data_IF_253921504701
#
_entry.id   IF_253921504701
#
_cell.length_a   1.000
_cell.length_b   1.000
_cell.length_c   1.000
_cell.angle_alpha   90.00
_cell.angle_beta   90.00
_cell.angle_gamma   90.00
#
_symmetry.space_group_name_H-M   'P 1'
#
loop_
_entity.id
_entity.type
_entity.pdbx_description
1 polymer ?
#
# COMPACT_ATOMS: atom_id res chain seq x y z
N UNK A 1 -30.80 -52.23 -25.53
CA UNK A 1 -30.93 -53.15 -23.60
C UNK A 1 -29.78 -52.69 -23.42
N UNK A 2 -29.20 -52.47 -22.05
CA UNK A 2 -28.18 -53.15 -21.39
C UNK A 2 -26.56 -52.37 -21.95
N UNK A 3 -26.25 -51.27 -21.37
CA UNK A 3 -25.16 -51.14 -19.76
C UNK A 3 -24.01 -51.93 -20.12
N UNK A 4 -22.96 -51.32 -19.41
CA UNK A 4 -22.60 -50.65 -19.09
C UNK A 4 -20.44 -51.22 -18.99
N UNK A 5 -19.52 -50.39 -18.32
CA UNK A 5 -19.73 -49.09 -17.84
C UNK A 5 -17.81 -48.67 -18.17
N UNK A 6 -17.40 -47.67 -18.20
CA UNK A 6 -15.83 -47.05 -18.60
C UNK A 6 -15.52 -46.74 -17.06
N UNK A 7 -14.74 -47.27 -16.80
CA UNK A 7 -14.18 -47.22 -15.25
C UNK A 7 -13.43 -45.99 -15.50
N UNK A 8 -13.31 -44.68 -15.06
CA UNK A 8 -12.10 -43.45 -15.35
C UNK A 8 -11.52 -43.23 -14.21
N UNK A 9 -10.54 -43.93 -14.15
CA UNK A 9 -9.15 -43.71 -13.12
C UNK A 9 -9.01 -42.12 -12.81
N UNK A 10 -9.53 -41.40 -11.57
CA UNK A 10 -9.00 -40.32 -11.17
C UNK A 10 -7.47 -40.58 -10.30
N UNK A 11 -6.56 -40.27 -11.05
CA UNK A 11 -5.45 -40.25 -10.11
C UNK A 11 -5.04 -38.84 -9.86
N UNK A 12 -5.14 -39.11 -8.17
CA UNK A 12 -5.16 -37.53 -7.49
C UNK A 12 -4.01 -37.44 -6.94
N UNK A 13 -2.88 -36.77 -7.30
CA UNK A 13 -1.50 -36.78 -7.21
C UNK A 13 -1.40 -35.81 -5.63
N UNK A 14 -1.61 -36.38 -4.04
CA UNK A 14 -1.39 -35.60 -2.94
C UNK A 14 -0.08 -35.49 -2.84
N UNK A 15 0.67 -34.57 -3.34
CA UNK A 15 2.48 -34.15 -3.15
C UNK A 15 1.84 -33.78 -1.42
N UNK A 16 2.52 -35.11 -0.50
CA UNK A 16 3.15 -34.75 0.83
C UNK A 16 4.17 -34.52 1.06
N UNK A 17 4.84 -33.02 0.97
CA UNK A 17 6.15 -32.30 1.58
C UNK A 17 6.21 -32.46 2.61
N UNK A 18 6.63 -33.35 3.04
CA UNK A 18 7.53 -33.34 4.54
C UNK A 18 8.59 -32.07 4.48
N UNK A 19 8.40 -31.05 5.24
CA UNK A 19 9.52 -30.54 5.52
C UNK A 19 10.04 -30.82 7.08
N UNK A 20 11.65 -31.45 6.88
CA UNK A 20 12.28 -31.42 8.43
C UNK A 20 12.75 -30.59 8.64
N UNK A 21 12.38 -30.12 9.64
CA UNK A 21 13.45 -28.97 10.68
C UNK A 21 14.51 -29.15 11.38
N UNK A 22 15.73 -28.58 10.80
CA UNK A 22 16.92 -28.73 11.53
C UNK A 22 16.82 -27.60 12.06
N UNK A 23 16.75 -27.90 13.46
CA UNK A 23 17.24 -26.89 14.32
C UNK A 23 18.65 -26.68 14.54
N UNK A 24 19.14 -25.28 14.62
CA UNK A 24 20.60 -25.17 14.74
C UNK A 24 20.25 -24.60 15.80
N UNK A 25 20.73 -25.45 17.09
CA UNK A 25 21.15 -24.10 18.36
C UNK A 25 22.44 -24.46 18.02
N UNK A 26 23.28 -23.50 18.03
CA UNK A 26 24.11 -22.84 19.08
C UNK A 26 24.51 -21.52 19.91
N UNK A 27 25.04 -21.91 20.97
CA UNK A 27 25.32 -21.40 21.73
C UNK A 27 26.64 -20.74 22.26
N UNK A 28 27.24 -19.53 22.40
CA UNK A 28 28.32 -19.48 23.53
C UNK A 28 28.00 -17.60 23.39
N UNK A 29 27.59 -17.48 24.60
CA UNK A 29 28.79 -17.09 25.94
C UNK A 29 29.65 -15.60 25.34
N UNK A 30 29.02 -14.44 26.27
CA UNK A 30 30.18 -13.59 26.53
C UNK A 30 29.41 -13.23 28.21
N UNK A 31 30.19 -12.77 28.91
CA UNK A 31 30.06 -13.18 30.26
C UNK A 31 28.99 -12.01 31.33
N UNK A 32 28.90 -12.03 31.89
CA UNK A 32 28.56 -10.95 33.13
C UNK A 32 29.46 -11.54 33.91
N UNK A 33 30.04 -9.11 34.48
CA UNK A 33 30.34 -9.06 35.76
C UNK A 33 29.44 -7.68 35.92
N UNK A 34 29.09 -7.77 37.22
CA UNK A 34 28.11 -6.82 37.79
C UNK A 34 29.08 -5.92 38.86
N UNK A 35 29.30 -4.63 38.98
CA UNK A 35 29.46 -4.05 40.35
C UNK A 35 29.19 -2.47 40.10
N UNK A 36 28.27 -2.59 41.12
CA UNK A 36 27.69 -1.03 41.41
C UNK A 36 28.42 -0.80 42.36
N UNK A 37 27.85 0.75 43.42
CA UNK A 37 28.43 1.93 43.32
C UNK A 37 29.00 2.71 43.79
N UNK A 38 29.28 3.86 43.77
CA UNK A 38 30.60 4.46 44.50
C UNK A 38 29.72 6.25 43.94
N UNK A 39 29.48 6.93 44.94
CA UNK A 39 28.98 8.78 45.36
C UNK A 39 30.10 8.90 46.06
N UNK A 40 31.00 10.00 45.87
CA UNK A 40 30.34 11.21 46.92
C UNK A 40 29.73 12.53 46.71
N UNK A 41 29.79 13.25 47.41
CA UNK A 41 28.95 14.79 47.28
C UNK A 41 30.18 15.61 47.49
N UNK A 42 30.67 17.12 47.81
CA UNK A 42 29.13 17.99 47.98
C UNK A 42 29.79 19.26 46.85
N UNK A 43 28.83 20.03 47.37
CA UNK A 43 29.17 21.68 48.22
C UNK A 43 29.74 23.04 47.36
N UNK A 44 29.13 24.31 46.97
CA UNK A 44 29.48 25.12 46.63
C UNK A 44 28.39 26.53 46.27
N UNK A 45 27.70 26.77 47.68
CA UNK A 45 26.57 27.67 47.14
C UNK A 45 27.11 28.95 46.80
N UNK A 46 26.62 29.43 46.42
CA UNK A 46 26.82 31.42 46.37
C UNK A 46 25.43 31.91 45.47
N UNK A 47 24.94 33.25 46.72
CA UNK A 47 23.56 33.57 46.18
C UNK A 47 23.81 35.23 45.43
N UNK A 48 22.58 34.97 44.45
CA UNK A 48 21.73 36.72 44.41
C UNK A 48 22.20 37.74 44.98
N UNK A 49 21.82 38.52 44.13
CA UNK A 49 21.33 40.48 44.38
C UNK A 49 20.28 40.67 43.27
N UNK A 50 19.29 41.68 43.08
CA UNK A 50 18.53 42.11 42.72
C UNK A 50 18.12 43.43 42.34
N UNK A 51 16.94 43.87 41.62
CA UNK A 51 16.54 45.19 41.01
C UNK A 51 16.73 45.37 39.96
N UNK A 52 15.76 46.16 39.00
CA UNK A 52 14.59 46.63 39.52
C UNK A 52 13.13 46.71 38.10
N UNK A 53 12.07 46.57 38.49
CA UNK A 53 10.90 46.83 37.52
C UNK A 53 10.86 48.45 37.44
N UNK A 54 10.29 48.92 36.53
CA UNK A 54 8.48 49.26 36.86
C UNK A 54 7.72 48.96 35.68
N UNK A 55 6.22 48.78 36.01
CA UNK A 55 5.02 48.73 36.06
C UNK A 55 5.02 49.89 34.34
N UNK A 56 3.67 49.62 33.95
CA UNK A 56 2.97 48.86 33.27
C UNK A 56 1.88 49.45 32.06
N UNK A 57 1.11 49.00 31.45
CA UNK A 57 -0.09 49.31 30.66
C UNK A 57 -0.81 48.42 29.81
N UNK A 58 -2.00 48.23 29.72
CA UNK A 58 -2.66 47.16 29.00
C UNK A 58 -3.08 47.27 27.39
N UNK A 59 -3.32 46.11 26.88
CA UNK A 59 -4.32 46.29 25.71
C UNK A 59 -4.46 44.66 25.55
N UNK A 60 -5.51 43.97 26.19
CA UNK A 60 -5.90 42.65 25.98
C UNK A 60 -6.33 42.59 24.88
N UNK A 61 -6.24 41.98 23.61
CA UNK A 61 -6.55 41.22 22.16
C UNK A 61 -7.22 40.34 22.80
N UNK A 62 -8.32 39.77 22.49
CA UNK A 62 -9.22 38.41 22.55
C UNK A 62 -8.42 37.22 21.84
N UNK A 63 -8.25 36.10 22.35
CA UNK A 63 -7.99 35.20 22.09
C UNK A 63 -9.41 34.38 21.67
N UNK A 64 -9.05 34.05 20.04
CA UNK A 64 -9.90 32.82 19.67
C UNK A 64 -9.67 31.24 20.26
N UNK A 65 -10.51 31.08 21.40
CA UNK A 65 -10.26 29.54 21.59
C UNK A 65 -11.80 28.77 20.63
N UNK A 66 -11.51 28.18 19.78
CA UNK A 66 -12.39 27.20 18.75
C UNK A 66 -11.54 25.68 18.20
N UNK A 67 -12.23 24.55 18.52
CA UNK A 67 -11.54 23.57 17.68
C UNK A 67 -12.04 23.78 16.58
N UNK A 68 -10.24 24.00 15.83
CA UNK A 68 -10.67 23.86 14.08
C UNK A 68 -10.86 22.45 13.89
N UNK A 69 -12.30 22.00 13.62
CA UNK A 69 -12.68 20.70 12.87
C UNK A 69 -12.42 21.14 11.70
N UNK A 70 -11.25 21.10 10.83
CA UNK A 70 -11.12 21.18 9.68
C UNK A 70 -11.53 19.82 8.64
N UNK A 71 -12.49 19.80 8.56
CA UNK A 71 -13.04 18.59 7.37
C UNK A 71 -12.34 19.07 6.43
N UNK A 72 -11.80 17.94 5.28
CA UNK A 72 -10.67 17.87 4.82
C UNK A 72 -11.64 18.96 3.24
N UNK A 73 -11.48 19.84 3.29
CA UNK A 73 -12.28 20.62 1.58
C UNK A 73 -12.13 19.43 0.80
N UNK A 74 -13.27 19.21 0.28
CA UNK A 74 -13.54 18.35 -0.71
C UNK A 74 -12.87 19.27 -1.83
N UNK A 75 -11.82 18.73 -2.09
CA UNK A 75 -10.65 19.54 -3.36
C UNK A 75 -11.35 18.77 -4.43
N UNK A 76 -12.01 20.35 -5.59
CA UNK A 76 -13.23 19.69 -6.23
C UNK A 76 -12.86 18.65 -7.14
N UNK A 77 -12.86 17.49 -7.53
CA UNK A 77 -13.19 16.20 -7.40
C UNK A 77 -12.85 16.60 -9.25
N UNK A 78 -11.46 16.58 -9.92
CA UNK A 78 -11.17 16.42 -10.83
C UNK A 78 -11.96 15.55 -11.76
N UNK A 79 -12.83 16.65 -12.81
CA UNK A 79 -13.55 15.59 -14.10
C UNK A 79 -12.83 14.69 -14.06
N UNK A 80 -13.53 13.08 -13.86
CA UNK A 80 -12.62 11.43 -13.75
C UNK A 80 -12.23 11.17 -12.60
N UNK A 81 -11.64 9.53 -13.21
CA UNK A 81 -10.69 9.12 -12.43
C UNK A 81 -9.26 9.84 -12.76
N UNK A 82 -8.12 9.10 -11.86
CA UNK A 82 -7.00 9.25 -12.05
C UNK A 82 -6.35 8.59 -13.28
N UNK A 83 -5.49 9.58 -13.64
CA UNK A 83 -4.82 8.67 -14.97
C UNK A 83 -3.35 9.72 -15.28
N UNK A 84 -2.84 9.76 -16.47
CA UNK A 84 -1.92 10.36 -17.34
C UNK A 84 -1.78 11.78 -16.98
N UNK A 85 -3.32 12.35 -17.34
CA UNK A 85 -3.40 13.93 -17.16
C UNK A 85 -3.36 14.54 -16.13
N UNK A 86 -3.45 13.94 -15.10
CA UNK A 86 -3.74 14.41 -13.70
C UNK A 86 -3.06 13.84 -12.35
N UNK A 87 -2.16 13.02 -13.21
CA UNK A 87 -1.46 11.92 -11.70
C UNK A 87 0.04 12.47 -12.45
N UNK A 88 1.46 11.97 -11.62
CA UNK A 88 2.32 12.30 -11.94
C UNK A 88 3.38 13.27 -11.69
N UNK A 89 3.97 13.63 -12.07
CA UNK A 89 4.50 15.27 -12.17
C UNK A 89 4.08 16.40 -12.51
N UNK A 90 3.52 17.23 -12.25
CA UNK A 90 2.61 18.17 -12.69
C UNK A 90 3.46 18.68 -13.92
N UNK A 91 2.62 19.02 -14.86
CA UNK A 91 2.67 20.22 -15.91
C UNK A 91 3.85 21.80 -15.91
N UNK A 92 4.95 21.52 -16.41
CA UNK A 92 5.71 22.24 -16.33
C UNK A 92 6.64 22.74 -15.24
N UNK A 93 6.86 21.48 -14.22
CA UNK A 93 7.69 21.01 -13.36
C UNK A 93 8.74 21.26 -13.84
N UNK A 94 9.98 21.38 -13.60
CA UNK A 94 11.31 21.21 -14.56
C UNK A 94 12.11 20.39 -13.16
N UNK A 95 12.27 19.01 -13.70
CA UNK A 95 13.09 18.58 -12.61
C UNK A 95 15.00 18.02 -12.97
N UNK A 96 15.18 18.89 -11.65
CA UNK A 96 16.95 18.86 -11.64
C UNK A 96 17.13 17.37 -11.29
N UNK A 97 18.69 16.58 -11.39
CA UNK A 97 19.16 15.78 -11.17
C UNK A 97 19.36 15.49 -9.52
N UNK A 98 18.83 14.26 -9.11
CA UNK A 98 19.00 14.11 -7.69
C UNK A 98 20.27 13.72 -7.50
N UNK A 99 21.07 14.27 -6.35
CA UNK A 99 22.45 13.57 -5.88
C UNK A 99 22.31 13.40 -4.45
N UNK A 100 21.49 13.02 -3.84
CA UNK A 100 21.43 12.45 -2.75
C UNK A 100 21.86 11.21 -2.42
N UNK A 101 21.82 10.69 -1.29
CA UNK A 101 21.91 9.17 -0.93
C UNK A 101 20.88 8.42 -1.48
N UNK A 102 20.76 7.40 -2.11
CA UNK A 102 19.61 6.43 -2.18
C UNK A 102 19.09 5.53 -1.26
N UNK A 103 19.78 5.47 0.25
CA UNK A 103 19.25 5.22 1.18
C UNK A 103 18.67 6.85 2.04
N UNK A 104 17.55 6.98 2.39
CA UNK A 104 17.26 8.07 3.01
C UNK A 104 17.18 7.66 4.48
N UNK A 105 18.01 8.48 5.47
CA UNK A 105 18.48 8.04 7.23
C UNK A 105 17.87 9.23 7.56
N UNK A 106 17.84 10.11 7.20
CA UNK A 106 17.67 11.93 7.82
C UNK A 106 15.95 11.80 7.84
N UNK A 107 15.35 12.00 9.15
CA UNK A 107 13.84 12.96 9.27
C UNK A 107 13.35 14.05 8.76
N UNK A 108 12.35 14.26 8.01
CA UNK A 108 12.31 15.08 7.32
C UNK A 108 12.93 15.25 6.49
N UNK A 109 13.02 14.77 5.61
CA UNK A 109 14.24 14.61 4.23
C UNK A 109 13.02 14.71 3.17
N UNK A 110 13.63 15.67 1.87
CA UNK A 110 12.13 16.35 1.26
C UNK A 110 13.08 16.28 -0.02
N UNK A 111 12.72 15.35 -1.19
CA UNK A 111 13.07 15.29 -2.32
C UNK A 111 12.19 15.95 -3.22
N UNK A 112 12.31 16.86 -3.92
CA UNK A 112 11.29 17.82 -4.26
C UNK A 112 11.95 18.25 -5.74
N UNK A 113 11.26 18.23 -6.76
CA UNK A 113 11.35 18.51 -8.16
C UNK A 113 12.77 17.80 -8.77
N UNK A 114 12.94 16.64 -8.33
CA UNK A 114 13.80 15.51 -8.47
C UNK A 114 13.85 14.27 -9.61
N UNK A 115 14.70 14.45 -10.54
CA UNK A 115 14.91 13.05 -11.28
C UNK A 115 15.97 12.24 -10.36
N UNK A 116 15.51 11.29 -9.67
CA UNK A 116 15.87 10.43 -9.35
C UNK A 116 16.12 9.24 -9.87
N UNK A 117 17.63 8.47 -10.22
CA UNK A 117 17.71 7.45 -11.00
C UNK A 117 18.13 5.93 -10.24
N UNK A 118 17.38 5.71 -8.68
CA UNK A 118 18.49 4.82 -8.27
C UNK A 118 16.40 4.35 -7.30
N UNK A 119 16.72 2.64 -6.86
CA UNK A 119 15.96 2.44 -6.20
C UNK A 119 16.57 3.28 -4.62
N UNK A 120 15.38 3.62 -3.93
CA UNK A 120 15.60 4.29 -2.78
C UNK A 120 15.06 3.14 -1.40
N UNK A 121 15.79 3.47 -0.54
CA UNK A 121 15.58 2.50 0.83
C UNK A 121 15.09 3.74 2.01
N UNK A 122 13.74 3.84 2.27
CA UNK A 122 13.20 4.92 3.30
C UNK A 122 13.68 4.28 4.86
N UNK A 123 14.63 4.92 5.76
CA UNK A 123 15.11 4.59 6.88
C UNK A 123 14.96 5.63 7.79
N UNK A 124 14.06 6.46 7.39
CA UNK A 124 13.20 7.77 8.01
C UNK A 124 11.73 8.18 8.36
N UNK A 125 11.81 8.59 9.68
CA UNK A 125 10.56 9.70 9.50
C UNK A 125 9.91 10.48 8.65
N UNK A 126 8.62 10.90 8.44
CA UNK A 126 8.38 12.03 7.41
C UNK A 126 9.31 12.24 6.53
N UNK A 127 9.58 11.00 5.25
CA UNK A 127 10.21 11.65 4.31
C UNK A 127 8.99 11.71 3.27
N UNK A 128 9.52 12.80 2.73
CA UNK A 128 8.19 13.79 1.04
C UNK A 128 9.48 13.42 0.47
N UNK A 129 8.55 12.86 -0.85
CA UNK A 129 8.81 12.48 -2.64
C UNK A 129 8.08 13.26 -2.63
N UNK A 130 8.19 14.62 -3.17
CA UNK A 130 6.81 15.60 -4.01
C UNK A 130 7.20 16.11 -5.62
N UNK A 131 6.52 16.38 -6.74
CA UNK A 131 6.58 17.01 -7.81
C UNK A 131 8.09 16.05 -8.75
N UNK A 132 8.18 14.87 -8.51
CA UNK A 132 9.44 14.46 -8.26
C UNK A 132 9.15 12.76 -9.30
N UNK A 133 10.28 12.30 -10.12
CA UNK A 133 10.60 11.19 -10.72
C UNK A 133 11.32 10.32 -9.85
N UNK A 134 11.06 9.02 -10.13
CA UNK A 134 12.22 8.48 -9.34
C UNK A 134 12.08 6.80 -10.23
N UNK A 135 13.38 6.80 -10.74
CA UNK A 135 13.68 5.10 -11.73
C UNK A 135 13.88 4.80 -10.48
N UNK A 136 13.14 3.42 -10.27
CA UNK A 136 13.65 2.85 -8.90
C UNK A 136 12.43 2.38 -8.30
N UNK A 137 12.97 1.60 -7.58
CA UNK A 137 11.49 1.14 -6.42
C UNK A 137 12.23 2.26 -4.89
N UNK A 138 10.44 2.17 -4.72
CA UNK A 138 10.84 2.49 -2.90
C UNK A 138 10.77 1.91 -2.18
N UNK A 139 11.66 1.21 -1.11
CA UNK A 139 11.09 0.43 -0.05
C UNK A 139 11.39 1.40 1.76
N UNK A 140 10.14 1.41 2.44
CA UNK A 140 10.56 1.77 3.92
C UNK A 140 10.44 0.35 4.72
N UNK A 141 11.68 0.51 5.58
CA UNK A 141 11.86 -0.10 6.11
C UNK A 141 12.29 0.30 8.10
N UNK A 142 10.83 -0.29 8.72
CA UNK A 142 11.17 0.36 10.25
C UNK A 142 9.90 0.81 10.41
N UNK A 143 9.12 0.36 11.61
CA UNK A 143 7.77 0.97 12.02
C UNK A 143 7.56 2.10 12.31
N UNK A 144 8.88 2.81 12.68
CA UNK A 144 8.33 4.45 12.98
C UNK A 144 8.68 5.26 12.12
N UNK A 145 9.14 4.57 10.84
CA UNK A 145 9.49 5.16 9.44
C UNK A 145 8.32 5.89 8.64
N UNK A 146 8.07 7.15 8.21
CA UNK A 146 6.89 7.20 7.04
C UNK A 146 7.44 8.09 6.18
N UNK A 147 6.64 7.73 4.91
CA UNK A 147 7.07 8.03 3.68
C UNK A 147 5.84 8.97 2.80
N UNK A 148 5.75 9.83 2.47
CA UNK A 148 4.57 10.32 1.59
C UNK A 148 4.95 10.87 -0.16
N UNK A 149 4.47 10.20 -1.19
CA UNK A 149 4.68 10.34 -2.13
C UNK A 149 3.57 11.36 -2.48
N UNK A 150 3.78 12.05 -3.74
CA UNK A 150 2.77 13.69 -3.89
C UNK A 150 3.29 13.59 -5.36
N UNK A 151 2.28 14.28 -5.89
CA UNK A 151 2.46 14.34 -7.35
C UNK A 151 3.54 14.25 -8.07
N UNK A 152 3.93 12.56 -8.31
CA UNK A 152 4.78 12.01 -8.62
C UNK A 152 5.05 10.71 -9.45
N UNK A 153 5.97 10.94 -10.23
CA UNK A 153 6.33 9.40 -11.11
C UNK A 153 7.12 8.65 -10.42
N UNK A 154 6.55 7.15 -10.08
CA UNK A 154 7.52 6.14 -9.47
C UNK A 154 7.55 5.27 -10.72
N UNK A 155 8.40 4.41 -11.73
CA UNK A 155 8.97 3.45 -11.94
C UNK A 155 9.74 2.57 -11.82
N UNK A 156 9.07 1.19 -11.48
CA UNK A 156 9.76 0.58 -10.89
C UNK A 156 11.10 -0.57 -11.88
N UNK A 157 10.47 -0.21 -13.17
CA UNK A 157 11.23 -0.58 -14.19
C UNK A 157 10.96 -2.08 -14.46
N UNK A 158 12.01 -3.25 -14.08
CA UNK A 158 11.91 -4.41 -14.32
C UNK A 158 12.38 -5.32 -13.27
N UNK A 159 11.88 -4.74 -11.95
CA UNK A 159 12.07 -5.28 -10.67
C UNK A 159 11.39 -6.27 -10.16
N UNK A 160 11.29 -7.48 -9.47
CA UNK A 160 10.79 -8.05 -9.19
C UNK A 160 10.60 -7.99 -7.73
N UNK A 161 10.00 -7.02 -7.54
CA UNK A 161 9.50 -6.04 -6.18
C UNK A 161 8.10 -5.46 -6.10
N UNK A 162 7.86 -5.14 -5.69
CA UNK A 162 6.47 -3.99 -5.20
C UNK A 162 7.31 -2.51 -5.59
N UNK A 163 6.99 -1.76 -6.44
CA UNK A 163 6.96 -0.17 -6.79
C UNK A 163 7.10 0.69 -5.51
N UNK A 164 6.41 0.95 -4.46
CA UNK A 164 6.33 1.50 -3.68
C UNK A 164 5.52 0.72 -2.59
N UNK A 165 6.18 0.94 -0.89
CA UNK A 165 5.95 0.09 -0.13
C UNK A 165 6.50 -0.06 1.25
N UNK A 166 6.12 -0.33 2.39
CA UNK A 166 5.57 -1.07 2.78
C UNK A 166 4.40 -0.56 3.97
N UNK A 167 4.83 -0.01 4.77
CA UNK A 167 3.68 0.48 6.21
C UNK A 167 4.36 2.28 6.02
N UNK A 168 2.99 2.62 6.90
CA UNK A 168 3.27 4.10 7.05
C UNK A 168 3.47 4.97 5.95
N UNK A 169 2.87 4.37 4.49
CA UNK A 169 3.09 4.83 3.28
C UNK A 169 1.69 5.71 2.96
N UNK A 170 1.76 7.22 2.61
CA UNK A 170 0.95 7.86 1.85
C UNK A 170 1.32 8.06 0.13
N UNK A 171 0.26 7.90 -0.85
CA UNK A 171 0.29 7.88 -2.18
C UNK A 171 -0.94 9.04 -2.40
N UNK A 172 -0.27 9.98 -3.00
CA UNK A 172 -1.09 11.28 -3.24
C UNK A 172 -1.01 11.72 -4.90
N UNK A 173 -1.59 11.54 -5.92
CA UNK A 173 -2.09 12.10 -6.98
C UNK A 173 -0.49 11.66 -8.00
N UNK A 174 -0.36 10.03 -7.64
CA UNK A 174 1.20 9.95 -8.07
C UNK A 174 0.76 9.18 -8.85
N UNK A 175 1.73 8.73 -10.34
CA UNK A 175 1.40 7.28 -11.27
C UNK A 175 2.63 6.66 -10.44
N UNK A 176 2.20 5.23 -10.10
CA UNK A 176 2.89 4.12 -10.05
C UNK A 176 2.93 3.14 -10.76
N UNK A 177 3.93 2.60 -11.68
CA UNK A 177 4.33 1.99 -11.97
C UNK A 177 5.25 0.84 -12.95
N UNK A 178 5.47 -0.49 -13.56
CA UNK A 178 6.63 -1.03 -13.80
C UNK A 178 6.72 -1.75 -12.13
N UNK A 179 8.00 -2.77 -11.68
CA UNK A 179 7.79 -3.53 -10.50
C UNK A 179 6.99 -4.64 -10.91
N UNK A 180 6.74 -5.76 -10.06
CA UNK A 180 5.76 -7.15 -10.25
C UNK A 180 4.70 -6.22 -9.42
N UNK A 181 4.34 -5.23 -8.51
CA UNK A 181 3.33 -5.24 -7.81
C UNK A 181 3.39 -3.29 -8.21
N UNK A 182 2.84 -2.49 -8.00
CA UNK A 182 2.84 -0.72 -8.14
C UNK A 182 2.97 -0.71 -6.49
N UNK A 183 1.81 -0.73 -5.53
CA UNK A 183 2.12 -0.46 -4.28
C UNK A 183 1.68 -1.74 -3.32
N UNK A 184 3.05 -1.93 -2.57
CA UNK A 184 2.46 -3.24 -1.60
C UNK A 184 2.56 -2.64 -0.03
N UNK A 185 1.29 -3.09 0.59
CA UNK A 185 1.11 -2.40 2.01
C UNK A 185 0.63 -3.03 3.11
N UNK A 186 1.53 -3.21 4.39
CA UNK A 186 0.68 -3.96 5.66
C UNK A 186 0.15 -3.10 6.27
N UNK A 187 0.52 -1.90 6.49
CA UNK A 187 0.06 -1.15 7.51
C UNK A 187 -0.22 0.64 7.57
N UNK A 188 -1.27 1.10 8.19
CA UNK A 188 -1.40 2.74 7.41
C UNK A 188 -0.79 3.18 6.59
N UNK A 189 -1.82 2.83 5.46
CA UNK A 189 -1.67 3.21 4.48
C UNK A 189 -2.46 4.11 3.76
N UNK A 190 -1.58 4.90 2.90
CA UNK A 190 -3.09 5.80 1.99
C UNK A 190 -3.01 5.91 0.57
N UNK A 191 -3.38 5.13 -0.34
CA UNK A 191 -3.09 5.92 -1.78
C UNK A 191 -4.24 6.08 -2.10
N UNK A 192 -4.40 7.36 -2.66
CA UNK A 192 -5.75 8.76 -3.22
C UNK A 192 -5.15 9.89 -4.54
N UNK A 193 -6.14 9.32 -5.09
CA UNK A 193 -6.22 10.00 -6.00
C UNK A 193 -5.07 10.04 -7.37
N UNK A 194 -5.15 8.42 -7.52
CA UNK A 194 -3.38 7.62 -8.26
C UNK A 194 -3.41 6.82 -9.19
N UNK A 195 -2.67 6.59 -9.67
CA UNK A 195 -2.72 5.33 -10.86
C UNK A 195 -2.11 4.29 -10.94
N UNK A 196 -1.97 3.52 -10.29
CA UNK A 196 -1.37 2.46 -10.63
C UNK A 196 -1.79 1.28 -11.90
N UNK A 197 -0.62 1.31 -12.20
CA UNK A 197 -0.79 0.52 -13.81
C UNK A 197 0.54 -0.34 -14.50
N UNK A 198 0.77 -0.91 -15.61
CA UNK A 198 1.86 -0.87 -15.85
C UNK A 198 2.91 -1.65 -15.32
N UNK A 199 2.70 -2.86 -14.68
CA UNK A 199 3.43 -3.79 -13.96
C UNK A 199 4.16 -4.21 -14.74
N UNK A 200 5.47 -5.29 -14.35
CA UNK A 200 6.05 -5.86 -15.19
C UNK A 200 6.14 -7.09 -15.18
N UNK A 201 6.08 -8.12 -16.68
CA UNK A 201 6.20 -9.23 -16.49
C UNK A 201 7.90 -10.00 -17.09
N UNK A 202 8.40 -10.27 -17.09
CA UNK A 202 9.55 -11.16 -17.42
C UNK A 202 8.85 -12.12 -18.75
N UNK A 203 9.39 -12.25 -19.75
CA UNK A 203 8.76 -13.54 -20.64
C UNK A 203 9.48 -14.94 -20.22
N UNK A 204 8.66 -15.74 -19.78
CA UNK A 204 8.92 -17.06 -19.37
C UNK A 204 8.75 -17.38 -17.95
N UNK A 205 8.77 -16.27 -17.00
CA UNK A 205 8.33 -15.84 -15.42
C UNK A 205 6.87 -16.16 -14.82
N UNK A 206 6.33 -16.65 -13.96
CA UNK A 206 5.13 -17.39 -13.38
C UNK A 206 4.63 -15.82 -12.52
N UNK A 207 5.41 -14.66 -12.78
CA UNK A 207 4.98 -13.73 -11.73
C UNK A 207 3.69 -13.61 -11.36
N UNK A 208 3.01 -13.09 -10.37
CA UNK A 208 1.70 -12.81 -10.08
C UNK A 208 1.79 -11.07 -9.86
N UNK A 209 1.35 -10.45 -10.89
CA UNK A 209 1.14 -9.44 -10.48
C UNK A 209 -0.24 -8.96 -9.89
N UNK A 210 0.03 -7.73 -9.37
CA UNK A 210 -1.27 -6.63 -9.17
C UNK A 210 -1.06 -4.94 -9.43
N UNK A 211 -1.63 -4.17 -9.50
CA UNK A 211 -1.72 -2.56 -8.98
C UNK A 211 -1.87 -2.34 -7.68
N UNK A 212 -2.47 -3.29 -6.71
CA UNK A 212 -2.15 -3.00 -5.43
C UNK A 212 -1.75 -4.51 -4.60
N UNK A 213 -1.49 -4.92 -3.43
CA UNK A 213 -1.46 -5.76 -2.88
C UNK A 213 -1.20 -5.67 -1.51
N UNK A 214 -1.65 -6.53 -0.89
CA UNK A 214 -1.55 -6.85 1.08
C UNK A 214 -1.78 -8.01 0.98
N UNK A 215 -0.47 -8.85 1.83
CA UNK A 215 -0.56 -10.32 2.51
C UNK A 215 -0.73 -10.47 3.88
N UNK A 216 -1.91 -9.71 4.23
CA UNK A 216 -2.09 -9.63 5.41
C UNK A 216 -2.03 -8.25 6.03
N UNK A 217 -2.76 -6.82 6.64
CA UNK A 217 -2.76 -5.78 6.83
C UNK A 217 -3.89 -5.38 7.44
N UNK A 218 -3.70 -4.22 8.23
CA UNK A 218 -4.29 -3.15 8.86
C UNK A 218 -4.74 -1.87 8.23
N UNK A 219 -5.87 -0.85 8.73
CA UNK A 219 -5.67 0.57 8.36
C UNK A 219 -5.17 1.00 6.79
N UNK A 220 -5.74 0.51 5.81
CA UNK A 220 -5.33 0.75 4.62
C UNK A 220 -6.30 1.37 3.48
N UNK A 221 -6.35 2.40 2.86
CA UNK A 221 -7.29 3.50 2.19
C UNK A 221 -6.82 3.17 0.68
N UNK A 222 -7.39 2.74 0.24
CA UNK A 222 -7.52 3.39 -1.20
C UNK A 222 -8.82 4.46 -2.00
N UNK A 223 -8.71 5.53 -2.06
CA UNK A 223 -9.73 6.56 -2.33
C UNK A 223 -9.79 7.40 -3.80
N UNK A 224 -10.55 6.71 -4.39
CA UNK A 224 -10.43 7.63 -5.74
C UNK A 224 -9.40 7.56 -6.97
N UNK A 225 -9.07 6.04 -6.95
CA UNK A 225 -7.31 5.68 -7.60
C UNK A 225 -7.99 5.15 -8.92
N UNK A 226 -7.72 5.08 -9.83
CA UNK A 226 -7.56 4.01 -10.93
C UNK A 226 -6.61 3.35 -10.76
N UNK A 227 -6.96 2.20 -11.08
CA UNK A 227 -6.54 0.71 -9.72
C UNK A 227 -6.44 -0.34 -11.49
N UNK A 228 -5.18 -0.43 -12.21
CA UNK A 228 -4.75 -1.64 -13.33
C UNK A 228 -3.83 -2.44 -13.39
N UNK A 229 -3.99 -3.50 -13.34
CA UNK A 229 -3.36 -5.19 -13.98
C UNK A 229 -3.36 -5.01 -15.23
N UNK A 230 -2.88 -4.36 -15.33
CA UNK A 230 -3.13 -4.44 -17.52
C UNK A 230 -2.13 -5.19 -17.94
N UNK A 231 -1.06 -6.05 -17.52
CA UNK A 231 0.03 -6.90 -18.29
C UNK A 231 -0.80 -8.22 -18.14
N UNK A 232 -0.52 -8.58 -19.48
CA UNK A 232 -1.05 -9.70 -20.88
C UNK A 232 -0.09 -10.98 -19.86
N UNK A 233 -0.69 -11.93 -19.42
CA UNK A 233 -0.06 -12.79 -19.15
C UNK A 233 0.45 -14.08 -19.60
N UNK A 234 1.33 -14.93 -19.65
CA UNK A 234 2.18 -16.09 -20.26
C UNK A 234 2.00 -17.00 -20.29
N UNK A 235 2.77 -18.31 -21.47
CA UNK A 235 2.40 -19.69 -21.23
C UNK A 235 3.25 -20.11 -19.93
N UNK A 236 3.95 -19.52 -19.12
CA UNK A 236 4.07 -19.99 -17.85
C UNK A 236 3.11 -19.82 -16.75
N UNK A 237 2.17 -19.23 -16.93
CA UNK A 237 1.21 -19.00 -16.02
C UNK A 237 1.30 -17.42 -15.37
N UNK A 238 2.52 -16.78 -15.46
CA UNK A 238 2.52 -15.02 -15.22
C UNK A 238 1.48 -14.57 -15.47
N UNK A 239 1.29 -13.61 -14.64
CA UNK A 239 0.58 -12.38 -15.45
C UNK A 239 -0.08 -11.99 -13.90
N UNK A 240 -1.49 -10.73 -14.19
CA UNK A 240 -2.76 -10.33 -13.60
C UNK A 240 -3.28 -11.04 -12.33
N UNK A 241 -3.14 -11.04 -11.43
CA UNK A 241 -4.22 -11.55 -10.03
C UNK A 241 -5.07 -10.33 -10.29
N UNK A 242 -5.02 -9.56 -9.38
CA UNK A 242 -5.96 -8.31 -9.83
C UNK A 242 -5.46 -7.03 -9.53
N UNK A 243 -6.46 -5.79 -9.95
CA UNK A 243 -5.99 -4.52 -9.62
C UNK A 243 -6.23 -4.46 -8.28
N UNK A 244 -6.84 -5.25 -7.06
CA UNK A 244 -6.72 -4.98 -5.36
C UNK A 244 -6.84 -6.62 -5.15
N UNK A 245 -5.76 -6.80 -4.43
CA UNK A 245 -5.11 -8.31 -3.94
C UNK A 245 -5.24 -8.29 -2.05
N UNK A 246 -5.76 -8.64 -1.13
CA UNK A 246 -6.00 -8.89 -0.49
C UNK A 246 -6.31 -10.12 0.16
N UNK A 247 -4.62 -10.38 0.98
CA UNK A 247 -4.45 -12.01 1.13
C UNK A 247 -4.38 -12.30 3.00
N UNK A 248 -4.73 -13.27 3.51
CA UNK A 248 -4.43 -13.47 4.46
C UNK A 248 -3.30 -14.52 4.70
N UNK A 249 -1.77 -14.14 3.66
CA UNK A 249 -1.03 -14.75 4.22
C UNK A 249 0.13 -14.51 5.07
N UNK A 250 0.02 -13.73 5.36
CA UNK A 250 1.30 -13.19 6.71
C UNK A 250 0.73 -12.76 7.78
N UNK A 251 -0.57 -12.26 8.21
CA UNK A 251 -1.58 -11.89 9.13
C UNK A 251 -3.32 -11.09 9.37
N UNK A 252 -4.23 -10.98 9.90
CA UNK A 252 -5.37 -11.11 9.41
C UNK A 252 -5.18 -9.78 8.57
N UNK A 253 -6.89 -9.74 7.83
CA UNK A 253 -7.04 -8.58 7.22
C UNK A 253 -7.88 -7.83 7.65
N UNK A 254 -7.77 -6.47 8.46
CA UNK A 254 -8.81 -5.70 8.68
C UNK A 254 -9.00 -4.13 8.35
N UNK A 255 -9.66 -3.44 8.79
CA UNK A 255 -9.77 -1.85 8.53
C UNK A 255 -9.43 -1.55 7.29
N UNK A 256 -9.88 -2.00 6.08
CA UNK A 256 -9.69 -1.76 4.65
C UNK A 256 -10.81 -0.67 4.23
N UNK A 257 -10.58 0.33 3.89
CA UNK A 257 -11.62 1.41 2.93
C UNK A 257 -10.97 1.40 1.46
N UNK A 258 -11.80 0.74 0.61
CA UNK A 258 -11.74 0.51 -0.92
C UNK A 258 -13.06 1.33 -1.54
N UNK A 259 -12.67 3.10 -1.66
CA UNK A 259 -13.83 3.82 -1.81
C UNK A 259 -13.71 5.13 -3.26
N UNK A 260 -14.49 4.94 -3.96
CA UNK A 260 -14.61 5.71 -5.44
C UNK A 260 -13.55 5.37 -6.08
N UNK A 261 -13.02 3.96 -6.39
CA UNK A 261 -11.83 3.99 -7.20
C UNK A 261 -12.88 3.83 -8.72
N UNK A 262 -11.47 3.89 -9.86
CA UNK A 262 -11.89 2.88 -10.92
C UNK A 262 -11.26 1.46 -10.92
N UNK A 263 -11.70 0.34 -10.90
CA UNK A 263 -11.23 -0.88 -11.38
C UNK A 263 -11.12 -0.98 -12.81
N UNK A 264 -9.83 -1.25 -13.52
CA UNK A 264 -9.40 -1.35 -14.67
C UNK A 264 -9.94 -2.70 -15.51
N UNK A 265 -10.57 -2.97 -16.31
CA UNK A 265 -10.94 -4.16 -16.83
C UNK A 265 -9.64 -5.10 -17.59
N UNK A 266 -9.69 -6.22 -17.68
CA UNK A 266 -8.73 -7.12 -18.51
C UNK A 266 -8.91 -8.43 -18.04
N UNK A 267 -9.30 -8.95 -19.73
CA UNK A 267 -9.34 -10.31 -19.90
C UNK A 267 -8.15 -11.05 -19.39
N UNK A 268 -7.02 -10.71 -19.10
CA UNK A 268 -5.86 -11.50 -18.77
C UNK A 268 -5.54 -11.40 -17.06
N UNK A 269 -6.31 -10.81 -16.81
CA UNK A 269 -6.63 -11.03 -15.26
C UNK A 269 -7.50 -11.26 -14.58
N UNK A 270 -7.22 -12.09 -13.22
CA UNK A 270 -8.14 -13.20 -12.95
C UNK A 270 -9.29 -12.67 -12.34
N UNK A 271 -9.41 -11.24 -11.17
CA UNK A 271 -10.64 -10.72 -10.48
C UNK A 271 -10.13 -9.16 -10.51
N UNK A 272 -11.04 -8.11 -10.81
CA UNK A 272 -10.59 -7.00 -10.25
C UNK A 272 -9.97 -6.72 -8.74
N UNK A 273 -10.92 -7.26 -7.95
CA UNK A 273 -10.45 -7.20 -6.43
C UNK A 273 -10.74 -8.96 -5.67
N UNK A 274 -9.80 -9.27 -4.78
CA UNK A 274 -9.64 -9.99 -3.57
C UNK A 274 -9.84 -9.54 -2.63
N UNK A 275 -11.25 -9.75 -2.01
CA UNK A 275 -11.49 -9.13 -0.48
C UNK A 275 -10.32 -9.84 0.59
N UNK A 276 -9.73 -10.83 0.87
CA UNK A 276 -9.44 -11.11 1.78
C UNK A 276 -10.17 -12.23 2.29
N UNK A 277 -10.71 -12.91 2.03
CA UNK A 277 -11.32 -14.04 2.78
C UNK A 277 -11.07 -15.21 2.30
N UNK A 278 -10.03 -16.58 2.42
CA UNK A 278 -9.84 -17.28 1.98
C UNK A 278 -9.71 -18.64 2.85
N UNK A 279 -10.28 -19.71 3.19
CA UNK A 279 -10.13 -20.87 4.23
C UNK A 279 -8.20 -21.29 4.18
N UNK A 280 -8.15 -21.23 2.82
CA UNK A 280 -6.82 -21.85 2.63
C UNK A 280 -5.41 -21.73 2.92
N UNK A 281 -5.90 -19.96 3.28
CA UNK A 281 -4.46 -19.08 3.75
C UNK A 281 -4.58 -19.17 5.73
N UNK A 282 -3.47 -19.09 6.09
CA UNK A 282 -2.96 -19.06 7.17
C UNK A 282 -4.35 -18.16 8.28
N UNK A 283 -4.25 -16.68 7.87
CA UNK A 283 -5.25 -15.99 8.36
C UNK A 283 -6.32 -15.36 7.92
N UNK A 284 -6.70 -16.45 6.92
CA UNK A 284 -7.64 -15.53 5.58
C UNK A 284 -8.94 -16.08 5.82
N UNK A 285 -9.30 -16.75 7.41
CA UNK A 285 -10.61 -16.37 7.39
C UNK A 285 -10.85 -15.27 8.91
N UNK A 286 -9.38 -14.35 9.03
CA UNK A 286 -9.23 -13.11 10.07
C UNK A 286 -9.63 -11.97 9.49
N UNK A 287 -10.94 -11.76 8.79
CA UNK A 287 -11.15 -10.83 8.11
C UNK A 287 -12.27 -9.90 8.75
N UNK A 288 -12.25 -8.35 8.96
CA UNK A 288 -13.19 -7.60 9.03
C UNK A 288 -12.62 -6.15 9.33
N UNK A 289 -13.89 -5.33 8.98
CA UNK A 289 -13.83 -3.91 8.30
C UNK A 289 -13.24 -3.65 7.24
N UNK A 290 -13.46 -4.41 5.86
CA UNK A 290 -13.04 -4.60 4.58
C UNK A 290 -14.58 -3.35 4.20
N UNK A 291 -14.12 -2.40 3.67
CA UNK A 291 -15.69 -1.06 3.20
C UNK A 291 -14.98 -1.02 1.60
N UNK A 292 -16.04 -1.56 1.05
CA UNK A 292 -15.84 -1.49 -0.54
C UNK A 292 -17.31 -0.81 -0.91
N UNK A 293 -16.89 0.58 -0.83
CA UNK A 293 -18.12 1.64 -1.21
C UNK A 293 -17.98 2.11 -2.82
N UNK A 294 -18.75 2.86 -3.38
CA UNK A 294 -18.62 3.84 -4.55
C UNK A 294 -17.86 3.52 -5.30
N UNK A 295 -17.15 2.47 -5.85
CA UNK A 295 -16.42 1.79 -6.66
C UNK A 295 -17.23 1.97 -7.89
N UNK A 296 -16.38 2.03 -9.40
CA UNK A 296 -16.74 1.68 -10.86
C UNK A 296 -15.87 0.68 -11.43
N UNK A 297 -16.58 -0.62 -11.84
CA UNK A 297 -15.56 -1.48 -12.49
C UNK A 297 -15.92 -1.79 -13.63
N UNK A 298 -14.99 -1.65 -14.31
CA UNK A 298 -15.25 -1.54 -15.95
C UNK A 298 -15.54 -3.39 -17.05
N UNK A 299 -15.49 -3.31 -17.69
CA UNK A 299 -16.51 -4.60 -18.25
C UNK A 299 -15.14 -4.70 -19.33
N UNK A 300 -14.55 -6.08 -19.79
CA UNK A 300 -13.89 -5.68 -20.63
C UNK A 300 -14.71 -6.84 -21.95
N UNK A 301 -14.10 -7.49 -22.94
CA UNK A 301 -14.86 -7.73 -24.23
C UNK A 301 -15.56 -8.97 -23.53
N UNK A 302 -15.01 -9.41 -22.44
CA UNK A 302 -15.38 -10.35 -22.05
C UNK A 302 -16.91 -10.60 -21.32
N UNK A 303 -17.33 -9.33 -21.15
CA UNK A 303 -18.66 -8.70 -20.09
C UNK A 303 -18.03 -8.64 -18.13
N UNK A 304 -17.04 -8.98 -17.94
CA UNK A 304 -16.66 -9.06 -16.92
C UNK A 304 -15.51 -8.30 -16.76
N UNK A 305 -15.06 -7.93 -15.52
CA UNK A 305 -13.96 -7.10 -15.01
C UNK A 305 -12.21 -7.73 -14.75
N UNK A 306 -12.00 -8.80 -14.06
CA UNK A 306 -11.26 -9.75 -14.65
C UNK A 306 -12.36 -11.12 -15.43
N UNK A 307 -10.94 -12.18 -15.73
CA UNK A 307 -11.47 -13.08 -16.36
C UNK A 307 -12.30 -14.10 -15.84
N UNK A 308 -12.47 -13.80 -14.87
CA UNK A 308 -13.17 -15.03 -13.66
C UNK A 308 -14.47 -13.93 -13.04
N UNK A 309 -14.19 -12.90 -12.72
CA UNK A 309 -15.26 -11.78 -12.41
C UNK A 309 -14.81 -10.31 -11.95
N UNK A 310 -16.10 -9.91 -11.47
CA UNK A 310 -15.39 -8.29 -10.51
C UNK A 310 -14.87 -9.00 -9.34
N UNK A 311 -15.27 -9.46 -8.40
CA UNK A 311 -14.59 -9.82 -7.37
C UNK A 311 -15.10 -11.17 -7.30
N UNK A 312 -13.99 -11.70 -6.08
CA UNK A 312 -14.00 -12.81 -5.39
C UNK A 312 -13.55 -12.70 -4.09
N UNK A 313 -13.66 -14.11 -3.05
CA UNK A 313 -12.95 -13.49 -1.04
C UNK A 313 -13.78 -12.84 -0.83
N UNK A 314 -15.14 -11.90 -1.19
CA UNK A 314 -15.30 -10.99 0.10
C UNK A 314 -16.57 -11.54 1.03
N UNK A 315 -15.87 -12.07 2.27
CA UNK A 315 -16.61 -12.10 3.33
C UNK A 315 -18.14 -11.04 3.62
N UNK A 316 -19.28 -11.25 3.37
CA UNK A 316 -20.15 -10.23 3.78
C UNK A 316 -20.53 -10.10 4.78
N UNK A 317 -20.40 -11.68 5.47
CA UNK A 317 -21.08 -11.49 6.98
C UNK A 317 -19.75 -11.11 8.00
N UNK A 318 -18.63 -10.77 7.76
CA UNK A 318 -17.58 -10.38 8.62
C UNK A 318 -17.92 -9.15 8.75
N UNK A 319 -17.47 -9.40 10.50
CA UNK A 319 -17.63 -7.95 11.39
C UNK A 319 -17.51 -6.58 10.76
N UNK A 320 -18.47 -5.70 10.35
CA UNK A 320 -17.67 -4.19 9.96
C UNK A 320 -17.75 -4.21 8.27
N UNK A 321 -17.78 -5.47 7.51
CA UNK A 321 -17.66 -5.69 6.13
C UNK A 321 -19.02 -4.92 5.61
N UNK A 322 -18.75 -3.77 4.56
CA UNK A 322 -19.80 -3.34 3.93
C UNK A 322 -19.46 -2.98 2.27
N UNK A 323 -20.43 -3.32 1.80
CA UNK A 323 -20.68 -3.41 0.32
C UNK A 323 -21.92 -2.62 -0.12
N UNK A 324 -21.42 -1.26 -0.79
CA UNK A 324 -22.03 -0.63 -0.65
C UNK A 324 -22.57 0.79 -2.34
N UNK A 325 -23.12 1.14 -3.07
CA UNK A 325 -23.00 1.95 -4.25
C UNK A 325 -21.38 1.67 -4.93
N UNK A 326 -21.82 0.63 -5.19
CA UNK A 326 -21.02 -0.01 -6.28
C UNK A 326 -21.22 -0.64 -7.87
N UNK A 327 -20.77 0.51 -8.63
CA UNK A 327 -21.40 -0.15 -9.50
C UNK A 327 -20.48 -0.84 -11.18
N UNK A 328 -21.06 -1.08 -12.24
CA UNK A 328 -19.97 -0.97 -13.45
C UNK A 328 -19.86 0.08 -14.16
N UNK A 329 -19.25 0.28 -14.83
CA UNK A 329 -19.04 1.44 -15.62
C UNK A 329 -20.52 2.16 -16.81
N UNK A 330 -21.65 1.53 -16.74
CA UNK A 330 -22.70 1.64 -17.26
C UNK A 330 -23.64 2.15 -16.23
N UNK A 331 -23.31 2.23 -15.45
CA UNK A 331 -23.93 2.18 -13.90
C UNK A 331 -24.91 1.83 -13.80
N UNK A 332 -24.93 0.47 -13.89
CA UNK A 332 -25.43 -0.48 -12.86
C UNK A 332 -24.59 -0.58 -11.72
N UNK A 333 -25.84 -1.53 -10.72
CA UNK A 333 -25.76 -1.84 -9.69
C UNK A 333 -24.90 -2.91 -9.73
N UNK A 334 -23.56 -3.15 -9.07
CA UNK A 334 -22.58 -4.34 -8.52
C UNK A 334 -23.08 -5.07 -7.80
N UNK A 335 -23.53 -6.37 -7.51
CA UNK A 335 -23.32 -7.22 -5.78
C UNK A 335 -21.80 -7.65 -5.26
N UNK A 336 -21.38 -7.71 -4.69
CA UNK A 336 -20.04 -8.52 -3.98
C UNK A 336 -20.34 -9.69 -4.63
N UNK A 337 -19.61 -10.18 -4.58
CA UNK A 337 -19.04 -11.57 -4.76
C UNK A 337 -18.86 -12.47 -3.64
N UNK A 338 -19.06 -13.76 -3.48
CA UNK A 338 -18.51 -14.50 -2.43
C UNK A 338 -17.14 -15.16 -2.87
#
# INVERSE_FOLDING_TARGET
>A
MALGAALALLAAVAAAGTVAAVADRDTDRVATTGGDPGAPAANGSGAATSSAAPRASERLGARPTGPSTATPSAAARATGFPGAGNTGVPDGVRLGGYSGPCTITRANTVIDRRHVRCSLVVKAANVVIRSSRVDGTIRLEGESHSLRVEDSEVDGGQAYEHTVGFENLTVLRSEIRGGQTSVNCYRNCLVQDSWLHGQYLPDGEDWHLNAFLSNGGSDIRLVHNTLACDRRGNASGGGCTADVSIFGDFGPNTNYTIRDNLFVASDQMSYCLYGGFDEKKQYGTQVSGIVVTGNVFERGGNGRCGSYGPVTSYARSAPGNEWRDNVWSDGKPLAPSS
#
